data_IF_305124563446
#
_entry.id   IF_305124563446
#
_cell.length_a   1.000
_cell.length_b   1.000
_cell.length_c   1.000
_cell.angle_alpha   90.00
_cell.angle_beta   90.00
_cell.angle_gamma   90.00
#
_symmetry.space_group_name_H-M   'P 1'
#
loop_
_entity.id
_entity.type
_entity.pdbx_description
1 polymer ?
#
# COMPACT_ATOMS: atom_id res chain seq x y z
N UNK A 1 -12.93 -6.49 -9.62
CA UNK A 1 -12.19 -7.57 -8.60
C UNK A 1 -11.65 -7.40 -7.78
N UNK A 2 -11.43 -7.82 -6.14
CA UNK A 2 -10.47 -6.91 -5.87
C UNK A 2 -9.00 -7.88 -5.64
N UNK A 3 -7.64 -8.25 -5.81
CA UNK A 3 -6.35 -7.97 -6.00
C UNK A 3 -5.30 -8.07 -5.04
N UNK A 4 -4.65 -9.17 -4.43
CA UNK A 4 -3.37 -9.23 -3.90
C UNK A 4 -2.56 -8.51 -4.74
N UNK A 5 -1.81 -7.83 -3.74
CA UNK A 5 -0.40 -7.17 -3.73
C UNK A 5 0.83 -7.48 -2.67
N UNK A 6 1.72 -6.99 -2.73
CA UNK A 6 3.06 -7.18 -1.70
C UNK A 6 3.39 -5.43 -1.55
N UNK A 7 3.72 -5.35 -0.37
CA UNK A 7 4.03 -4.22 0.10
C UNK A 7 5.48 -3.86 0.05
N UNK A 8 6.03 -2.91 -1.23
CA UNK A 8 7.16 -3.24 -1.81
C UNK A 8 7.97 -1.45 -0.60
N UNK A 9 6.97 -0.50 -0.67
CA UNK A 9 7.99 0.59 -0.15
C UNK A 9 6.37 1.62 0.94
N UNK A 10 7.48 2.25 2.37
CA UNK A 10 6.43 2.71 3.41
C UNK A 10 7.19 3.85 3.41
N UNK A 11 8.42 4.31 2.97
CA UNK A 11 8.81 5.83 3.16
C UNK A 11 8.32 6.71 2.01
N UNK A 12 6.59 7.02 2.45
CA UNK A 12 6.34 8.30 2.43
C UNK A 12 6.90 9.55 2.14
N UNK A 13 6.79 10.20 1.28
CA UNK A 13 7.95 11.48 1.57
C UNK A 13 6.51 12.79 2.10
N UNK A 14 5.24 12.41 1.73
CA UNK A 14 4.04 13.67 2.45
C UNK A 14 3.72 12.93 4.06
N UNK A 15 4.53 11.83 4.38
CA UNK A 15 4.12 11.08 5.73
C UNK A 15 3.03 10.89 5.95
N UNK A 16 1.58 10.44 4.95
CA UNK A 16 0.15 10.44 4.80
C UNK A 16 0.29 8.98 5.49
N UNK A 17 1.22 8.24 5.43
CA UNK A 17 0.83 6.72 5.70
C UNK A 17 0.67 6.11 4.49
N UNK A 18 0.84 6.63 3.46
CA UNK A 18 0.54 5.72 2.10
C UNK A 18 1.47 4.73 1.90
N UNK A 19 1.41 3.76 1.24
CA UNK A 19 2.49 2.37 1.00
C UNK A 19 2.48 2.51 -0.62
N UNK A 20 3.65 2.11 -1.39
CA UNK A 20 3.87 1.20 -2.79
C UNK A 20 3.35 0.00 -2.84
N UNK A 21 2.85 -0.95 -3.42
CA UNK A 21 2.43 -1.96 -3.70
C UNK A 21 2.97 -2.49 -5.09
N UNK A 22 3.07 -3.85 -5.08
CA UNK A 22 3.28 -4.43 -6.64
C UNK A 22 2.37 -5.63 -6.36
N UNK A 23 1.85 -5.69 -7.20
CA UNK A 23 0.97 -6.61 -7.90
C UNK A 23 1.43 -8.24 -8.63
N UNK A 24 0.92 -9.10 -7.43
CA UNK A 24 1.43 -10.78 -8.33
C UNK A 24 1.08 -10.81 -10.07
N UNK A 25 0.92 -9.91 -10.96
CA UNK A 25 0.93 -9.90 -12.39
C UNK A 25 1.98 -10.57 -12.48
N UNK A 26 1.94 -11.40 -13.66
CA UNK A 26 3.04 -11.69 -14.63
C UNK A 26 3.40 -10.99 -15.46
N UNK A 27 4.65 -9.94 -15.43
CA UNK A 27 4.95 -9.19 -16.31
C UNK A 27 6.55 -9.11 -16.49
N UNK A 28 7.42 -9.09 -17.58
CA UNK A 28 8.74 -9.22 -17.66
C UNK A 28 9.58 -8.20 -16.96
N UNK A 29 8.95 -7.59 -16.57
CA UNK A 29 9.78 -5.90 -15.80
C UNK A 29 8.74 -5.84 -14.65
N UNK A 30 9.53 -5.83 -13.33
CA UNK A 30 8.57 -5.70 -12.37
C UNK A 30 7.55 -4.69 -11.38
N UNK A 31 8.50 -3.61 -12.13
CA UNK A 31 7.95 -1.89 -12.38
C UNK A 31 6.75 -1.89 -12.95
N UNK A 32 6.05 -2.54 -14.35
CA UNK A 32 5.03 -2.62 -14.48
C UNK A 32 3.75 -2.94 -13.67
N UNK A 33 4.28 -3.25 -12.83
CA UNK A 33 3.22 -4.11 -11.89
C UNK A 33 3.25 -3.27 -10.41
N UNK A 34 3.75 -2.62 -10.10
CA UNK A 34 4.10 -1.43 -9.05
C UNK A 34 2.95 -0.21 -9.02
N UNK A 35 2.99 0.40 -8.10
CA UNK A 35 1.87 1.40 -8.19
C UNK A 35 2.76 2.36 -7.09
N UNK A 36 2.09 4.05 -7.97
CA UNK A 36 2.53 4.78 -6.57
C UNK A 36 1.50 4.84 -5.53
N UNK A 37 1.95 6.18 -4.57
CA UNK A 37 1.58 6.34 -3.50
C UNK A 37 0.24 6.07 -3.00
N UNK A 38 0.15 4.65 -2.47
CA UNK A 38 -1.37 4.31 -2.30
C UNK A 38 -1.81 4.84 -0.92
N UNK A 39 -3.19 4.74 -1.13
CA UNK A 39 -3.68 5.05 0.72
C UNK A 39 -3.87 3.64 1.58
N UNK A 40 -3.69 3.39 2.39
CA UNK A 40 -4.16 2.16 3.26
C UNK A 40 -5.49 2.31 4.00
N UNK A 41 -6.40 1.75 4.05
CA UNK A 41 -7.81 1.94 4.66
C UNK A 41 -7.48 1.56 6.33
N UNK A 42 -8.14 2.50 6.80
CA UNK A 42 -7.91 2.36 8.12
C UNK A 42 -9.00 2.21 9.21
N UNK A 43 -9.51 1.58 10.12
CA UNK A 43 -10.94 1.38 10.83
C UNK A 43 -11.36 2.53 11.34
N UNK A 44 -10.31 3.62 11.77
CA UNK A 44 -11.34 4.43 11.81
C UNK A 44 -10.17 5.71 11.77
N UNK A 45 -11.05 7.37 11.46
CA UNK A 45 -9.83 8.29 10.65
C UNK A 45 -10.73 9.43 11.31
N UNK A 46 -9.54 10.77 11.61
CA UNK A 46 -10.37 12.03 12.04
C UNK A 46 -9.46 12.81 12.28
N UNK A 47 -9.25 14.33 12.60
CA UNK A 47 -8.28 15.10 12.87
C UNK A 47 -7.79 14.83 14.20
N UNK A 48 -6.68 14.82 13.47
CA UNK A 48 -6.08 14.42 15.25
C UNK A 48 -6.58 13.42 16.12
N UNK A 49 -7.16 12.24 15.57
CA UNK A 49 -7.61 10.69 16.32
C UNK A 49 -7.78 10.02 15.01
N UNK A 50 -6.98 8.79 15.62
CA UNK A 50 -7.56 7.68 14.33
C UNK A 50 -6.27 6.29 15.18
N UNK A 51 -6.79 5.58 14.44
CA UNK A 51 -6.14 4.11 14.42
C UNK A 51 -5.12 4.14 12.72
N UNK A 52 -3.79 3.96 12.72
CA UNK A 52 -2.47 3.93 11.49
C UNK A 52 -2.10 2.75 11.76
N UNK A 53 -2.61 1.95 11.28
CA UNK A 53 -1.45 0.63 10.68
C UNK A 53 -0.71 0.85 9.62
N UNK A 54 0.99 0.97 9.62
CA UNK A 54 1.51 1.26 8.16
C UNK A 54 1.59 -0.40 8.46
N UNK A 55 1.60 -1.00 6.74
CA UNK A 55 1.73 -2.55 6.74
C UNK A 55 3.38 -2.53 6.62
N UNK A 56 4.00 -3.48 6.63
CA UNK A 56 5.36 -3.39 6.38
C UNK A 56 5.58 -4.68 5.39
N UNK A 57 6.79 -3.97 5.08
CA UNK A 57 7.66 -4.37 3.63
C UNK A 57 7.71 -6.19 3.55
N UNK A 58 7.14 -6.32 2.22
CA UNK A 58 6.80 -8.14 2.01
C UNK A 58 5.57 -8.27 2.68
N UNK A 59 4.70 -7.01 3.02
CA UNK A 59 3.23 -8.10 3.53
C UNK A 59 2.06 -7.88 2.47
N UNK A 60 1.51 -9.34 2.73
CA UNK A 60 0.64 -9.02 1.46
C UNK A 60 -1.03 -8.50 2.00
N UNK A 61 -1.31 -7.29 1.10
CA UNK A 61 -2.42 -6.65 1.22
C UNK A 61 -3.21 -6.47 0.48
N UNK A 62 -4.78 -6.37 0.07
CA UNK A 62 -5.60 -6.43 -0.63
C UNK A 62 -6.31 -5.05 -1.10
N UNK A 63 -6.02 -5.24 -2.30
CA UNK A 63 -6.41 -4.12 -3.27
C UNK A 63 -7.93 -3.69 -3.23
N UNK A 64 -8.89 -2.82 -3.59
CA UNK A 64 -10.10 -2.62 -3.60
C UNK A 64 -10.26 -1.69 -4.65
#
# INVERSE_FOLDING_TARGET
MQELAEVIDTADPDHLGRVRVRYYWPVTDPTHAETDWVRALTPYSGDGKGQLFTPEIGSQVLMG
#
